data_IF_142968611717
#
_entry.id   IF_142968611717
#
_cell.length_a   1.000
_cell.length_b   1.000
_cell.length_c   1.000
_cell.angle_alpha   90.00
_cell.angle_beta   90.00
_cell.angle_gamma   90.00
#
_symmetry.space_group_name_H-M   'P 1'
#
loop_
_entity.id
_entity.type
_entity.pdbx_description
1 polymer ?
#
# COMPACT_ATOMS: atom_id res chain seq x y z
N UNK A 1 0.71 -10.27 -18.57
CA UNK A 1 1.23 -10.41 -17.24
C UNK A 1 0.58 -9.36 -16.30
N UNK A 2 -0.04 -10.08 -15.56
CA UNK A 2 -0.82 -9.17 -14.88
C UNK A 2 -0.19 -8.36 -12.83
N UNK A 3 0.33 -7.34 -12.77
CA UNK A 3 1.08 -6.98 -11.84
C UNK A 3 -0.16 -6.55 -10.37
N UNK A 4 0.21 -6.97 -9.03
CA UNK A 4 -0.51 -6.51 -8.47
C UNK A 4 0.87 -5.73 -7.65
N UNK A 5 0.39 -4.42 -7.01
CA UNK A 5 0.82 -3.56 -6.15
C UNK A 5 0.38 -3.19 -4.63
N UNK A 6 1.12 -3.77 -3.89
CA UNK A 6 0.42 -3.32 -2.37
C UNK A 6 1.10 -2.04 -2.24
N UNK A 7 0.06 -1.51 -1.83
CA UNK A 7 0.19 0.39 -1.31
C UNK A 7 -0.35 0.88 -0.03
N UNK A 8 0.50 1.53 1.14
CA UNK A 8 -0.04 2.01 2.05
C UNK A 8 0.63 3.65 2.06
N UNK A 9 -0.66 4.02 2.87
CA UNK A 9 -0.45 5.49 3.47
C UNK A 9 -0.12 5.43 5.03
N UNK A 10 1.18 6.64 4.86
CA UNK A 10 1.37 7.23 5.54
C UNK A 10 1.46 8.22 6.18
N UNK A 11 1.37 8.71 7.12
CA UNK A 11 1.61 10.34 7.57
C UNK A 11 3.28 10.62 6.93
N UNK A 12 2.97 12.06 6.48
CA UNK A 12 3.99 12.81 6.26
C UNK A 12 4.95 13.34 7.08
N UNK A 13 5.91 12.88 7.33
CA UNK A 13 7.34 13.05 8.65
C UNK A 13 7.53 14.85 8.56
N UNK A 14 7.28 15.31 7.37
CA UNK A 14 7.66 16.82 7.43
C UNK A 14 7.03 17.78 8.45
N UNK A 15 5.77 17.34 8.79
CA UNK A 15 4.98 17.46 9.48
C UNK A 15 5.19 17.60 11.02
N UNK A 16 5.31 17.81 12.22
CA UNK A 16 5.05 18.07 13.56
C UNK A 16 4.09 16.83 13.96
N UNK A 17 4.90 16.19 14.46
CA UNK A 17 4.16 14.82 14.77
C UNK A 17 3.63 14.69 16.72
N UNK A 18 2.64 15.02 17.24
CA UNK A 18 2.52 14.34 18.26
C UNK A 18 1.34 13.44 18.87
N UNK A 19 1.85 12.74 19.72
CA UNK A 19 0.89 11.63 20.47
C UNK A 19 -0.21 12.32 21.05
N UNK A 20 -1.83 11.26 20.67
CA UNK A 20 -2.79 11.76 21.45
C UNK A 20 -2.80 11.63 22.86
N UNK A 21 -4.18 12.02 22.87
CA UNK A 21 -4.56 12.16 25.13
C UNK A 21 -4.17 10.39 25.12
N UNK A 22 -4.40 9.77 24.46
CA UNK A 22 -3.90 7.97 25.23
C UNK A 22 -2.92 7.90 25.30
N UNK A 23 -1.86 8.62 24.70
CA UNK A 23 -0.27 8.31 24.61
C UNK A 23 -0.12 7.01 24.02
N UNK A 24 -0.54 6.62 23.33
CA UNK A 24 -0.39 5.11 22.62
C UNK A 24 -0.76 5.57 20.64
N UNK A 25 -1.41 6.31 20.64
CA UNK A 25 -1.47 6.83 18.85
C UNK A 25 -1.09 7.86 18.60
N UNK A 26 -0.98 8.30 17.57
CA UNK A 26 -0.82 9.87 16.56
C UNK A 26 -1.74 10.70 16.75
N UNK A 27 -1.77 11.96 17.47
CA UNK A 27 -2.73 13.04 17.03
C UNK A 27 -2.97 12.94 15.13
N UNK A 28 -4.13 12.80 14.75
CA UNK A 28 -3.94 13.09 13.57
C UNK A 28 -5.04 14.43 12.89
N UNK A 29 -5.17 15.14 13.84
CA UNK A 29 -6.66 16.20 13.39
C UNK A 29 -5.64 16.81 11.98
N UNK A 30 -4.48 17.36 12.56
CA UNK A 30 -3.42 18.14 11.96
C UNK A 30 -2.62 17.58 10.59
N UNK A 31 -2.65 16.05 10.78
CA UNK A 31 -1.77 15.61 9.51
C UNK A 31 -2.12 15.16 8.70
N UNK A 32 -1.13 15.31 7.41
CA UNK A 32 -1.04 15.06 6.16
C UNK A 32 -1.20 13.74 5.84
N UNK A 33 -1.27 12.91 5.22
CA UNK A 33 -1.16 11.73 4.46
C UNK A 33 -0.54 11.59 3.35
N UNK A 34 0.33 10.91 3.06
CA UNK A 34 0.76 10.08 1.68
C UNK A 34 0.89 9.15 1.40
N UNK A 35 0.91 8.98 -0.16
CA UNK A 35 1.13 7.49 -0.10
C UNK A 35 3.03 7.20 0.61
N UNK A 36 3.28 5.60 0.60
CA UNK A 36 4.41 5.47 1.10
C UNK A 36 5.86 5.92 0.19
N UNK A 37 6.40 6.04 0.04
CA UNK A 37 8.14 6.36 -0.39
C UNK A 37 7.97 5.26 -1.49
N UNK A 38 8.45 3.99 -0.82
CA UNK A 38 8.90 3.07 -1.50
C UNK A 38 7.78 1.85 -1.99
N UNK A 39 6.63 2.03 -1.83
CA UNK A 39 5.50 2.00 -2.49
C UNK A 39 5.14 1.96 -3.99
N UNK A 40 5.70 4.16 -3.80
CA UNK A 40 5.16 5.02 -4.81
C UNK A 40 6.41 4.43 -5.86
N UNK A 41 7.76 4.00 -5.25
CA UNK A 41 8.76 3.21 -6.55
C UNK A 41 8.20 1.97 -7.28
N UNK A 42 7.62 0.92 -6.22
CA UNK A 42 7.15 -0.44 -6.47
C UNK A 42 5.95 0.55 -7.34
N UNK A 43 5.14 0.88 -7.66
CA UNK A 43 4.13 1.21 -8.24
C UNK A 43 4.46 1.77 -9.81
N UNK A 44 5.63 2.53 -9.57
CA UNK A 44 6.48 3.10 -11.23
C UNK A 44 6.86 2.48 -11.83
N UNK A 45 7.53 0.80 -10.91
CA UNK A 45 8.23 0.23 -12.33
C UNK A 45 7.38 -0.43 -12.54
N UNK A 46 6.07 -1.03 -11.90
CA UNK A 46 5.30 -1.87 -12.28
C UNK A 46 4.27 -0.90 -13.47
N UNK A 47 4.18 0.25 -14.00
CA UNK A 47 3.86 0.92 -14.72
C UNK A 47 4.90 0.80 -15.86
N UNK A 48 6.18 1.12 -15.18
CA UNK A 48 6.84 1.22 -16.48
C UNK A 48 7.00 -0.56 -17.32
N UNK A 49 6.55 -1.79 -16.55
CA UNK A 49 6.67 -2.68 -17.10
C UNK A 49 5.69 -2.65 -18.08
N UNK A 50 4.09 -2.05 -17.54
CA UNK A 50 3.53 -2.25 -18.64
C UNK A 50 3.54 -1.35 -20.25
N UNK A 51 4.05 -0.03 -19.92
CA UNK A 51 4.56 0.92 -20.51
C UNK A 51 5.29 0.37 -21.83
N UNK A 52 6.54 -0.73 -21.87
CA UNK A 52 6.91 -1.57 -22.27
C UNK A 52 6.31 -2.56 -22.70
N UNK A 53 5.27 -2.87 -22.32
CA UNK A 53 4.65 -4.12 -22.80
C UNK A 53 4.62 -5.26 -22.44
N UNK A 54 6.06 -5.46 -21.20
CA UNK A 54 6.02 -6.73 -20.41
C UNK A 54 4.85 -7.11 -19.08
N UNK A 55 4.17 -6.04 -18.86
CA UNK A 55 2.85 -6.20 -18.30
C UNK A 55 1.72 -5.60 -19.23
N UNK A 56 0.19 -6.37 -18.93
CA UNK A 56 -0.61 -6.21 -19.75
C UNK A 56 -1.89 -5.20 -18.65
N UNK A 57 -2.12 -5.32 -16.78
CA UNK A 57 -2.69 -4.98 -16.17
C UNK A 57 -2.17 -4.81 -14.82
N UNK A 58 -2.32 -3.43 -14.11
CA UNK A 58 -1.64 -2.91 -13.05
C UNK A 58 -2.56 -2.65 -11.81
N UNK A 59 -2.70 -3.53 -11.21
CA UNK A 59 -3.89 -3.26 -9.85
C UNK A 59 -2.72 -2.81 -9.12
N UNK A 60 -3.47 -2.33 -7.88
CA UNK A 60 -2.75 -1.08 -6.96
C UNK A 60 -3.88 -1.79 -5.61
N UNK A 61 -3.74 -2.62 -4.57
CA UNK A 61 -4.49 -2.63 -3.43
C UNK A 61 -3.77 -1.92 -2.20
N UNK A 62 -5.06 -1.73 -1.79
CA UNK A 62 -4.53 -0.47 0.08
C UNK A 62 -5.68 -0.92 0.71
N UNK A 63 -5.24 -1.24 2.08
CA UNK A 63 -6.61 -1.12 3.49
C UNK A 63 -6.73 0.48 3.07
N UNK A 64 -8.57 0.00 3.80
CA UNK A 64 -9.24 1.28 3.96
C UNK A 64 -8.77 2.03 5.21
N UNK A 65 -8.80 3.39 5.22
CA UNK A 65 -8.40 4.24 6.00
C UNK A 65 -8.88 6.13 5.53
N UNK A 66 -8.41 6.36 6.40
CA UNK A 66 -8.67 8.51 6.37
C UNK A 66 -8.15 8.56 4.85
N UNK A 67 -8.47 9.14 3.40
CA UNK A 67 -7.85 9.53 2.59
C UNK A 67 -7.26 8.64 1.59
N UNK A 68 -7.44 7.36 1.83
CA UNK A 68 -7.28 5.77 0.94
C UNK A 68 -7.28 5.98 -0.48
N UNK A 69 -8.59 6.26 -0.74
CA UNK A 69 -9.29 6.91 -1.43
C UNK A 69 -8.34 7.63 -2.43
N UNK A 70 -8.30 8.98 -1.85
CA UNK A 70 -7.54 10.11 -2.93
C UNK A 70 -6.01 9.50 -3.60
N UNK A 71 -5.92 8.77 -2.35
CA UNK A 71 -3.78 7.82 -2.97
C UNK A 71 -4.45 6.77 -3.94
N UNK A 72 -5.19 6.19 -3.76
CA UNK A 72 -5.74 5.01 -5.19
C UNK A 72 -6.35 5.81 -6.87
N UNK A 73 -6.88 7.20 -5.77
CA UNK A 73 -7.05 7.72 -7.38
C UNK A 73 -5.69 8.24 -7.89
N UNK A 74 -5.12 8.84 -7.21
CA UNK A 74 -3.81 9.34 -7.99
C UNK A 74 -2.55 8.18 -8.42
N UNK A 75 -2.67 7.18 -7.52
CA UNK A 75 -2.04 5.64 -8.25
C UNK A 75 -3.05 5.32 -9.82
N UNK A 76 -4.57 5.41 -9.81
CA UNK A 76 -5.08 5.17 -11.12
C UNK A 76 -4.49 6.14 -12.30
N UNK A 77 -4.59 7.61 -11.59
CA UNK A 77 -3.90 8.47 -12.35
C UNK A 77 -2.76 8.81 -13.01
N UNK A 78 -1.78 7.76 -12.07
CA UNK A 78 -0.13 7.11 -12.61
C UNK A 78 -0.44 6.48 -14.10
N UNK A 79 -1.32 5.58 -13.90
CA UNK A 79 -1.32 4.73 -15.14
C UNK A 79 -1.60 3.34 -14.49
N UNK A 80 -2.12 2.70 -13.18
CA UNK A 80 -2.78 1.94 -12.33
C UNK A 80 -4.26 1.66 -13.41
N UNK A 81 -4.29 0.44 -14.11
CA UNK A 81 -5.76 -0.12 -14.39
C UNK A 81 -6.68 0.15 -13.70
N UNK A 82 -6.74 -0.62 -11.84
CA UNK A 82 -7.57 -0.83 -11.31
C UNK A 82 -7.33 -0.99 -9.79
N UNK A 83 -7.70 -0.13 -9.09
CA UNK A 83 -7.81 -0.05 -7.16
C UNK A 83 -8.94 -1.10 -6.50
N UNK A 84 -7.63 -1.51 -5.95
CA UNK A 84 -9.02 -2.27 -4.63
C UNK A 84 -8.37 -2.06 -3.43
N UNK A 85 -9.54 -1.87 -2.64
CA UNK A 85 -9.92 -0.78 -1.29
C UNK A 85 -9.98 -2.22 -0.34
N UNK A 86 -9.39 -2.95 0.18
CA UNK A 86 -9.66 -3.77 1.62
C UNK A 86 -10.23 -3.41 2.99
N UNK A 87 -11.81 -3.17 2.74
CA UNK A 87 -12.14 -3.39 4.08
C UNK A 87 -12.15 -4.20 5.22
N UNK A 88 -12.20 -3.28 6.18
CA UNK A 88 -11.86 -4.83 7.80
C UNK A 88 -11.42 -3.79 8.51
N UNK A 89 -10.90 -3.09 8.34
CA UNK A 89 -10.68 -1.74 9.87
C UNK A 89 -8.61 -2.16 9.75
N UNK A 90 -8.20 -1.42 10.71
CA UNK A 90 -6.92 -1.17 10.59
C UNK A 90 -6.24 -1.85 10.98
N UNK A 91 -5.05 -2.98 10.35
CA UNK A 91 -4.71 -4.33 11.23
C UNK A 91 -4.05 -3.97 11.78
N UNK A 92 -3.48 -4.71 12.99
CA UNK A 92 -2.77 -4.48 14.11
C UNK A 92 -1.18 -4.55 13.41
N UNK A 93 -0.58 -5.51 13.39
CA UNK A 93 0.86 -5.98 12.54
C UNK A 93 0.50 -5.91 11.56
N UNK A 94 2.25 -6.40 10.72
CA UNK A 94 2.33 -7.08 9.78
C UNK A 94 1.63 -8.42 9.62
N UNK A 95 1.44 -9.20 10.31
CA UNK A 95 0.98 -10.82 10.00
C UNK A 95 -0.38 -10.30 9.47
N UNK A 96 -1.29 -9.54 10.33
CA UNK A 96 -2.43 -9.34 9.79
C UNK A 96 -2.54 -8.73 8.52
N UNK A 97 -1.78 -7.92 8.28
CA UNK A 97 -1.81 -7.20 6.90
C UNK A 97 -1.33 -7.99 6.04
N UNK A 98 -0.40 -8.77 6.07
CA UNK A 98 -0.10 -9.77 5.49
C UNK A 98 -1.03 -10.80 5.02
N UNK A 99 -1.35 -11.27 5.85
CA UNK A 99 -2.87 -11.84 5.32
C UNK A 99 -3.74 -11.55 4.72
N UNK A 100 -4.16 -10.17 5.03
CA UNK A 100 -5.27 -9.61 4.92
C UNK A 100 -4.26 -9.20 2.75
N UNK A 101 -3.87 -8.70 1.88
CA UNK A 101 -3.14 -8.91 1.25
C UNK A 101 -3.48 -10.24 0.80
N UNK A 102 -2.31 -11.30 1.37
CA UNK A 102 -2.64 -12.62 0.96
C UNK A 102 -4.29 -13.34 0.30
N UNK A 103 -5.02 -12.81 1.26
CA UNK A 103 -6.35 -13.48 1.01
C UNK A 103 -6.50 -12.61 -0.28
N UNK A 104 -6.81 -11.14 -0.30
CA UNK A 104 -7.16 -10.88 -1.48
C UNK A 104 -6.44 -11.00 -3.22
N UNK A 105 -5.35 -11.17 -2.66
CA UNK A 105 -4.10 -11.34 -4.29
C UNK A 105 -4.57 -13.50 -4.89
N UNK A 106 -5.51 -14.28 -3.31
CA UNK A 106 -5.12 -15.61 -3.78
C UNK A 106 -6.15 -15.81 -4.67
N UNK A 107 -7.41 -14.95 -4.88
CA UNK A 107 -8.35 -15.15 -5.69
C UNK A 107 -8.23 -14.87 -7.43
N UNK A 108 -7.27 -13.83 -7.38
CA UNK A 108 -7.46 -12.81 -8.78
C UNK A 108 -6.62 -13.33 -9.61
N UNK A 109 -5.58 -14.02 -9.44
CA UNK A 109 -5.05 -14.63 -10.51
C UNK A 109 -3.24 -13.87 -11.04
N UNK A 110 -2.71 -13.09 -9.83
CA UNK A 110 -1.50 -12.36 -10.49
C UNK A 110 -0.49 -13.00 -11.08
N UNK A 111 -0.25 -12.59 -11.60
CA UNK A 111 1.67 -13.05 -11.82
C UNK A 111 2.68 -12.63 -10.80
N UNK A 112 2.68 -11.81 -10.54
CA UNK A 112 4.17 -10.98 -9.52
C UNK A 112 3.08 -9.73 -8.45
N UNK A 113 3.59 -9.83 -7.84
CA UNK A 113 3.26 -8.67 -6.61
C UNK A 113 4.19 -7.90 -6.04
N UNK A 114 4.29 -6.91 -6.23
CA UNK A 114 5.26 -6.10 -6.12
C UNK A 114 4.79 -5.03 -4.69
N UNK A 115 5.85 -4.36 -3.80
CA UNK A 115 6.11 -4.69 -2.91
C UNK A 115 7.24 -2.93 -2.02
N UNK A 116 6.71 -2.14 -1.38
CA UNK A 116 8.28 -1.44 -1.02
C UNK A 116 8.89 -2.47 0.24
N UNK A 117 9.55 -1.84 0.44
CA UNK A 117 10.65 -2.73 1.33
C UNK A 117 10.26 -2.55 2.73
N UNK A 118 9.98 -1.11 3.18
CA UNK A 118 9.37 -1.18 4.48
C UNK A 118 8.31 -0.11 3.94
N UNK A 119 7.49 0.62 4.77
CA UNK A 119 6.91 1.93 5.30
C UNK A 119 7.48 2.31 6.24
N UNK A 120 7.58 4.30 5.97
CA UNK A 120 8.48 5.11 6.79
C UNK A 120 8.06 4.99 7.92
N UNK A 121 6.50 4.89 8.64
CA UNK A 121 6.09 5.09 9.74
C UNK A 121 6.45 3.77 10.76
N UNK A 122 6.25 2.60 10.41
CA UNK A 122 6.66 1.23 11.22
C UNK A 122 7.87 0.77 11.15
N UNK A 123 8.64 1.04 9.41
CA UNK A 123 10.22 0.47 9.32
C UNK A 123 9.77 -0.95 9.79
N UNK A 124 9.34 -1.92 9.96
CA UNK A 124 9.05 -2.99 9.84
C UNK A 124 9.89 -4.04 8.76
N UNK A 125 9.65 -3.60 7.59
CA UNK A 125 10.32 -4.12 6.18
C UNK A 125 9.95 -5.72 6.39
N UNK A 126 8.89 -5.77 6.73
CA UNK A 126 8.91 -7.58 6.74
C UNK A 126 6.98 -7.93 6.04
N UNK A 127 6.92 -7.25 5.45
CA UNK A 127 5.13 -7.34 4.71
C UNK A 127 5.15 -8.21 3.29
N UNK A 128 5.99 -7.63 2.94
CA UNK A 128 6.53 -8.29 1.19
C UNK A 128 6.81 -10.32 1.73
N UNK A 129 7.88 -10.37 2.59
CA UNK A 129 8.08 -11.98 2.97
C UNK A 129 7.11 -12.32 3.50
N UNK A 130 6.21 -11.63 4.19
CA UNK A 130 4.75 -12.14 4.90
C UNK A 130 4.15 -12.69 4.01
N UNK A 131 3.67 -11.83 3.15
CA UNK A 131 2.75 -12.18 2.20
C UNK A 131 3.05 -13.34 1.22
N UNK A 132 4.46 -13.43 1.33
CA UNK A 132 4.79 -14.37 0.26
C UNK A 132 5.03 -15.71 0.73
N UNK A 133 4.58 -16.08 1.92
CA UNK A 133 4.69 -17.11 2.77
C UNK A 133 3.16 -17.73 3.37
N UNK A 134 2.39 -17.01 2.84
CA UNK A 134 1.04 -17.27 3.16
C UNK A 134 0.43 -17.93 1.33
#
# INVERSE_FOLDING_TARGET
>A
MKIAVMLKQVPDLVEDLEVDASGISLDTDDIKFKLNEFDDHALEEAILLKESGAADEVVVIAVDGDGVDKMLFTAIAKGADKAVKLNGGKPGDSHELGKAFSNALGSEGYDMVFTGVQSVDDRDGQLGPIVASY
#
